data_IF_650682793948
#
_entry.id   IF_650682793948
#
_cell.length_a   1.000
_cell.length_b   1.000
_cell.length_c   1.000
_cell.angle_alpha   90.00
_cell.angle_beta   90.00
_cell.angle_gamma   90.00
#
_symmetry.space_group_name_H-M   'P 1'
#
loop_
_entity.id
_entity.type
_entity.pdbx_description
1 polymer ?
#
# COMPACT_ATOMS: atom_id res chain seq x y z
N UNK A 1 -56.48 32.38 66.26
CA UNK A 1 -56.66 30.71 65.57
C UNK A 1 -56.98 31.17 64.21
N UNK A 2 -55.98 31.61 63.03
CA UNK A 2 -54.99 30.23 62.59
C UNK A 2 -56.22 29.60 61.22
N UNK A 3 -55.91 30.10 59.97
CA UNK A 3 -54.77 30.20 59.06
C UNK A 3 -55.57 31.01 57.65
N UNK A 4 -54.35 31.15 57.05
CA UNK A 4 -54.61 31.55 55.37
C UNK A 4 -54.36 31.02 54.38
N UNK A 5 -55.20 30.11 53.99
CA UNK A 5 -55.01 29.72 52.26
C UNK A 5 -54.31 30.40 51.70
N UNK A 6 -52.85 30.80 51.42
CA UNK A 6 -52.23 31.14 50.21
C UNK A 6 -51.93 29.87 49.35
N UNK A 7 -52.75 30.02 47.93
CA UNK A 7 -52.22 29.19 46.84
C UNK A 7 -51.88 30.03 45.55
N UNK A 8 -50.81 30.15 45.99
CA UNK A 8 -49.92 30.44 44.42
C UNK A 8 -49.27 29.37 43.77
N UNK A 9 -50.12 29.22 42.83
CA UNK A 9 -49.42 28.21 41.67
C UNK A 9 -49.11 28.57 40.17
N UNK A 10 -48.27 29.64 40.18
CA UNK A 10 -47.19 29.54 38.70
C UNK A 10 -46.41 28.67 38.67
N UNK A 11 -46.66 27.85 37.66
CA UNK A 11 -45.33 26.87 37.16
C UNK A 11 -44.90 27.26 35.95
N UNK A 12 -43.93 28.04 35.69
CA UNK A 12 -42.93 27.83 34.70
C UNK A 12 -41.65 27.11 35.49
N UNK A 13 -41.22 26.20 34.36
CA UNK A 13 -40.21 25.43 34.40
C UNK A 13 -39.61 25.03 33.52
N UNK A 14 -39.09 25.47 32.74
CA UNK A 14 -37.78 24.76 31.79
C UNK A 14 -36.43 24.30 32.84
N UNK A 15 -37.09 22.64 32.58
CA UNK A 15 -35.57 22.08 33.65
C UNK A 15 -34.52 22.00 32.76
N UNK A 16 -33.20 22.03 33.36
CA UNK A 16 -32.00 22.06 32.33
C UNK A 16 -31.64 20.21 32.48
N UNK A 17 -31.29 20.01 32.04
CA UNK A 17 -30.97 18.10 31.67
C UNK A 17 -29.77 17.83 30.69
N UNK A 18 -29.26 18.83 31.04
CA UNK A 18 -27.71 18.79 30.10
C UNK A 18 -26.45 18.55 30.52
N UNK A 19 -26.44 18.30 32.12
CA UNK A 19 -25.47 17.38 33.20
C UNK A 19 -25.64 16.60 32.90
N UNK A 20 -26.23 15.30 32.45
CA UNK A 20 -26.68 14.18 32.30
C UNK A 20 -25.80 13.23 30.82
N UNK A 21 -25.90 14.15 29.59
CA UNK A 21 -25.56 13.91 28.38
C UNK A 21 -23.53 14.33 28.35
N UNK A 22 -22.76 15.46 29.31
CA UNK A 22 -21.90 14.95 29.36
C UNK A 22 -21.07 13.67 30.13
N UNK A 23 -21.91 13.40 31.28
CA UNK A 23 -21.47 12.31 31.96
C UNK A 23 -21.00 10.98 30.93
N UNK A 24 -22.19 10.69 29.88
CA UNK A 24 -22.30 9.40 29.10
C UNK A 24 -21.25 10.03 27.55
N UNK A 25 -20.93 11.11 27.09
CA UNK A 25 -19.48 11.70 26.50
C UNK A 25 -18.37 11.19 26.93
N UNK A 26 -18.59 11.09 28.35
CA UNK A 26 -16.90 11.04 29.00
C UNK A 26 -16.63 9.59 29.36
N UNK A 27 -17.93 9.09 29.45
CA UNK A 27 -17.87 7.26 29.30
C UNK A 27 -17.81 6.88 27.89
N UNK A 28 -18.15 7.20 26.89
CA UNK A 28 -17.47 6.89 25.99
C UNK A 28 -16.00 7.16 25.08
N UNK A 29 -15.96 8.33 25.41
CA UNK A 29 -13.91 8.83 24.92
C UNK A 29 -13.54 7.75 25.62
N UNK A 30 -13.56 7.47 27.05
CA UNK A 30 -12.46 6.07 27.40
C UNK A 30 -12.89 4.72 26.73
N UNK A 31 -14.05 4.82 26.46
CA UNK A 31 -14.43 3.47 26.10
C UNK A 31 -13.51 2.98 24.42
N UNK A 32 -13.32 4.18 23.70
CA UNK A 32 -12.42 4.63 22.62
C UNK A 32 -11.16 4.67 22.87
N UNK A 33 -10.47 5.37 23.81
CA UNK A 33 -9.15 5.02 24.40
C UNK A 33 -8.65 3.73 24.22
N UNK A 34 -9.26 2.94 25.29
CA UNK A 34 -9.11 1.58 25.49
C UNK A 34 -8.63 0.65 24.32
N UNK A 35 -10.10 0.58 23.57
CA UNK A 35 -10.18 -0.15 21.95
C UNK A 35 -8.99 0.20 21.03
N UNK A 36 -8.56 1.65 21.25
CA UNK A 36 -7.55 2.00 20.22
C UNK A 36 -5.93 1.20 20.45
N UNK A 37 -5.35 0.52 21.60
CA UNK A 37 -4.18 0.31 21.78
C UNK A 37 -4.25 -1.19 21.17
N UNK A 38 -5.04 -1.83 21.03
CA UNK A 38 -4.89 -2.99 20.37
C UNK A 38 -5.45 -3.23 18.63
N UNK A 39 -5.90 -2.01 18.42
CA UNK A 39 -5.90 -1.68 17.11
C UNK A 39 -4.84 -1.30 16.52
N UNK A 40 -3.84 -0.64 17.03
CA UNK A 40 -2.76 -0.10 16.76
C UNK A 40 -1.22 -1.64 16.51
N UNK A 41 -1.72 -2.75 17.57
CA UNK A 41 -0.95 -4.01 17.62
C UNK A 41 -1.10 -5.01 15.98
N UNK A 42 -2.49 -4.30 15.90
CA UNK A 42 -3.31 -5.27 14.72
C UNK A 42 -2.36 -5.18 13.33
N UNK A 43 -1.96 -3.14 12.65
CA UNK A 43 -1.62 -3.20 11.82
C UNK A 43 -0.11 -3.24 12.10
N UNK A 44 0.67 -3.56 13.18
CA UNK A 44 1.82 -3.84 13.56
C UNK A 44 2.29 -5.42 12.71
N UNK A 45 1.24 -5.91 13.30
CA UNK A 45 1.64 -7.69 12.58
C UNK A 45 1.05 -7.85 10.94
N UNK A 46 0.27 -7.06 10.46
CA UNK A 46 -0.01 -7.16 9.42
C UNK A 46 0.46 -6.50 8.04
N UNK A 47 1.55 -5.38 8.45
CA UNK A 47 2.31 -4.58 7.47
C UNK A 47 3.28 -5.25 7.42
N UNK A 48 3.91 -6.69 8.15
CA UNK A 48 4.90 -8.00 7.26
C UNK A 48 4.76 -8.56 6.33
N UNK A 49 3.73 -8.84 6.00
CA UNK A 49 2.96 -9.59 4.58
C UNK A 49 3.05 -9.38 3.45
N UNK A 50 3.58 -8.33 2.95
CA UNK A 50 3.33 -7.35 1.56
C UNK A 50 4.80 -7.51 0.29
N UNK A 51 5.66 -8.62 1.21
CA UNK A 51 6.99 -7.97 0.81
C UNK A 51 7.55 -9.85 -0.41
N UNK A 52 6.50 -10.23 -0.12
CA UNK A 52 6.64 -12.24 -0.97
C UNK A 52 5.50 -12.18 -1.92
N UNK A 53 4.68 -11.21 -2.52
CA UNK A 53 3.66 -11.06 -3.27
C UNK A 53 4.17 -10.41 -4.68
N UNK A 54 5.32 -10.04 -5.51
CA UNK A 54 5.73 -10.08 -6.55
C UNK A 54 6.46 -10.92 -7.44
N UNK A 55 6.08 -12.32 -7.80
CA UNK A 55 7.01 -13.29 -8.19
C UNK A 55 6.14 -14.41 -9.20
N UNK A 56 4.59 -13.66 -9.24
CA UNK A 56 4.16 -14.32 -10.12
C UNK A 56 2.93 -13.51 -10.67
N UNK A 57 3.28 -12.70 -11.03
CA UNK A 57 2.16 -11.79 -12.11
C UNK A 57 2.42 -12.59 -13.98
N UNK A 58 0.97 -12.74 -13.55
CA UNK A 58 0.92 -14.14 -14.82
C UNK A 58 1.39 -12.91 -16.02
N UNK A 59 2.02 -13.12 -17.18
CA UNK A 59 2.44 -12.47 -18.05
C UNK A 59 0.67 -12.45 -18.97
N UNK A 60 0.36 -11.80 -19.42
CA UNK A 60 -0.78 -11.65 -20.07
C UNK A 60 -0.67 -11.49 -21.64
N UNK A 61 0.17 -12.70 -22.10
CA UNK A 61 0.80 -12.51 -23.21
C UNK A 61 -0.22 -13.66 -24.40
N UNK A 62 -0.28 -13.82 -25.02
CA UNK A 62 -1.26 -14.92 -25.68
C UNK A 62 -0.46 -15.61 -26.22
N UNK A 63 1.19 -15.16 -26.21
CA UNK A 63 1.79 -16.02 -26.50
C UNK A 63 2.79 -17.19 -25.41
N UNK A 64 2.48 -16.38 -24.12
CA UNK A 64 3.15 -17.16 -22.89
C UNK A 64 2.41 -18.32 -22.85
N UNK A 65 0.96 -18.48 -22.81
CA UNK A 65 0.09 -19.70 -22.89
C UNK A 65 0.92 -20.80 -23.33
N UNK A 66 2.07 -20.83 -24.33
CA UNK A 66 1.89 -22.09 -25.10
C UNK A 66 3.12 -22.23 -25.07
N UNK A 67 4.00 -21.46 -24.05
CA UNK A 67 5.78 -21.70 -23.83
C UNK A 67 5.91 -22.07 -22.70
N UNK A 68 4.87 -22.00 -21.32
CA UNK A 68 4.56 -22.30 -19.64
C UNK A 68 5.31 -23.73 -19.88
N UNK A 69 5.09 -24.65 -20.60
CA UNK A 69 5.59 -26.25 -20.17
C UNK A 69 7.19 -26.51 -20.81
N UNK A 70 8.03 -25.36 -20.79
CA UNK A 70 9.29 -25.77 -21.00
C UNK A 70 10.03 -25.17 -20.52
N UNK A 71 10.46 -24.48 -19.87
CA UNK A 71 11.33 -23.54 -19.32
C UNK A 71 11.52 -24.05 -17.55
N UNK A 72 11.34 -25.44 -17.52
CA UNK A 72 12.08 -25.75 -15.67
C UNK A 72 13.43 -25.93 -16.04
N UNK A 73 14.29 -25.19 -16.31
CA UNK A 73 15.82 -25.28 -16.25
C UNK A 73 16.58 -24.43 -15.96
N UNK A 74 17.64 -24.52 -14.79
CA UNK A 74 18.57 -24.00 -13.77
C UNK A 74 18.86 -22.59 -13.86
N UNK A 75 18.70 -22.76 -11.75
CA UNK A 75 18.80 -21.50 -11.36
C UNK A 75 20.48 -21.54 -11.05
N UNK A 76 20.81 -20.63 -11.98
CA UNK A 76 21.81 -20.13 -12.23
C UNK A 76 22.22 -18.42 -12.00
N UNK A 77 21.53 -17.69 -12.10
CA UNK A 77 22.18 -16.62 -12.37
C UNK A 77 23.44 -16.24 -12.43
N UNK A 78 23.65 -16.20 -14.01
CA UNK A 78 25.34 -15.83 -14.34
C UNK A 78 25.08 -14.63 -14.29
N UNK A 79 26.03 -13.60 -13.63
CA UNK A 79 25.74 -12.15 -13.94
C UNK A 79 26.60 -12.03 -15.40
N UNK A 80 26.09 -11.92 -16.48
CA UNK A 80 26.30 -12.16 -17.88
C UNK A 80 26.93 -11.09 -18.16
N UNK A 81 28.27 -11.74 -18.19
CA UNK A 81 29.59 -10.85 -18.95
C UNK A 81 29.12 -10.43 -19.90
N UNK A 82 28.08 -10.65 -20.99
CA UNK A 82 28.07 -10.15 -22.43
C UNK A 82 27.43 -9.08 -22.41
N UNK A 83 26.18 -9.07 -21.30
CA UNK A 83 25.31 -7.77 -21.35
C UNK A 83 25.96 -6.62 -20.40
N UNK A 84 26.63 -6.62 -19.43
CA UNK A 84 27.14 -6.31 -18.47
C UNK A 84 28.40 -5.18 -19.55
N UNK A 85 28.86 -5.95 -20.69
CA UNK A 85 30.04 -5.34 -21.48
C UNK A 85 29.47 -4.52 -22.36
N UNK A 86 28.50 -4.56 -22.89
CA UNK A 86 27.52 -4.02 -23.95
C UNK A 86 26.89 -2.66 -23.48
N UNK A 87 26.60 -3.01 -21.80
CA UNK A 87 25.57 -1.72 -21.45
C UNK A 87 26.75 -1.18 -21.25
N UNK A 88 27.51 -1.09 -20.64
CA UNK A 88 28.95 -0.37 -20.33
C UNK A 88 29.60 0.46 -21.20
N UNK A 89 29.76 -0.26 -21.99
CA UNK A 89 30.50 0.37 -23.33
C UNK A 89 29.25 1.35 -24.02
N UNK A 90 28.07 1.13 -24.29
CA UNK A 90 26.97 2.27 -24.13
C UNK A 90 26.88 3.26 -23.73
N UNK A 91 26.95 3.00 -22.27
CA UNK A 91 27.13 4.18 -21.55
C UNK A 91 28.02 5.17 -21.04
N UNK A 92 29.76 4.65 -21.97
CA UNK A 92 30.89 5.51 -22.10
C UNK A 92 30.85 6.40 -22.33
N UNK A 93 31.26 7.71 -21.42
CA UNK A 93 30.86 9.33 -21.90
C UNK A 93 29.64 9.91 -21.44
N UNK A 94 28.58 8.95 -21.20
CA UNK A 94 27.72 9.60 -20.52
C UNK A 94 27.72 10.22 -19.28
N UNK A 95 27.03 10.98 -18.53
CA UNK A 95 27.48 12.02 -17.40
C UNK A 95 26.19 12.23 -16.66
N UNK A 96 24.96 11.29 -17.45
CA UNK A 96 23.90 11.56 -16.56
C UNK A 96 23.70 9.70 -15.41
N UNK A 97 22.75 9.77 -14.72
CA UNK A 97 22.48 8.82 -13.76
C UNK A 97 21.53 7.80 -14.31
N UNK A 98 21.98 6.56 -14.65
CA UNK A 98 20.99 5.91 -15.22
C UNK A 98 20.33 4.34 -14.34
N UNK A 99 19.15 4.28 -14.59
CA UNK A 99 18.83 2.91 -14.12
C UNK A 99 18.29 1.74 -15.31
N UNK A 100 18.81 0.72 -15.23
CA UNK A 100 19.11 -0.53 -16.47
C UNK A 100 18.46 -1.96 -15.91
N UNK A 101 17.85 -2.17 -16.61
CA UNK A 101 17.09 -3.61 -15.69
C UNK A 101 16.98 -4.19 -17.00
N UNK A 102 17.56 -5.40 -17.39
CA UNK A 102 17.67 -6.33 -18.69
C UNK A 102 17.50 -7.36 -18.54
N UNK A 103 16.20 -7.95 -18.73
CA UNK A 103 15.62 -9.57 -18.46
C UNK A 103 15.62 -10.34 -20.18
N UNK A 104 16.39 -11.09 -20.29
CA UNK A 104 16.56 -12.24 -21.40
C UNK A 104 15.45 -13.21 -21.27
N UNK A 105 14.12 -12.75 -21.79
CA UNK A 105 13.72 -13.98 -21.95
C UNK A 105 13.75 -15.65 -22.37
N UNK A 106 14.35 -15.30 -23.51
CA UNK A 106 14.81 -16.36 -24.30
C UNK A 106 15.99 -17.09 -23.29
N UNK A 107 16.93 -16.91 -22.79
CA UNK A 107 17.90 -17.10 -22.35
C UNK A 107 17.93 -17.17 -20.77
N UNK A 108 17.26 -16.75 -20.47
CA UNK A 108 17.08 -16.44 -18.71
C UNK A 108 18.29 -15.27 -18.16
N UNK A 109 18.75 -14.67 -18.95
CA UNK A 109 20.06 -13.92 -18.46
C UNK A 109 19.60 -12.76 -18.13
N UNK A 110 19.98 -11.87 -17.03
CA UNK A 110 19.82 -10.79 -16.27
C UNK A 110 20.84 -9.86 -16.09
N UNK A 111 20.30 -8.39 -16.36
CA UNK A 111 21.67 -7.53 -15.96
C UNK A 111 20.48 -6.42 -15.38
N UNK A 112 21.20 -5.82 -13.97
CA UNK A 112 20.78 -4.71 -13.20
C UNK A 112 21.58 -4.18 -13.16
N UNK A 113 21.45 -2.42 -13.25
CA UNK A 113 22.37 -1.55 -13.10
C UNK A 113 21.69 -0.51 -12.45
N UNK A 114 21.64 -0.32 -10.76
CA UNK A 114 21.46 1.12 -10.10
C UNK A 114 19.95 0.39 -10.28
N UNK A 115 19.47 -0.54 -10.10
CA UNK A 115 17.87 -1.15 -10.31
C UNK A 115 17.06 -0.88 -8.74
N UNK A 116 18.16 -0.25 -7.81
CA UNK A 116 17.07 0.10 -6.65
C UNK A 116 17.24 1.86 -6.59
N UNK A 117 18.13 2.85 -7.49
CA UNK A 117 17.78 3.99 -7.46
C UNK A 117 16.46 4.37 -7.58
N UNK A 118 15.88 5.45 -7.57
CA UNK A 118 14.40 6.13 -7.44
C UNK A 118 14.24 7.00 -8.63
N UNK A 119 13.61 6.79 -9.38
CA UNK A 119 13.37 7.68 -11.39
C UNK A 119 12.38 8.03 -11.28
N UNK A 120 12.10 9.57 -11.99
CA UNK A 120 10.61 10.12 -12.28
C UNK A 120 10.12 8.93 -13.03
N UNK A 121 9.04 8.44 -13.10
CA UNK A 121 8.15 7.64 -14.07
C UNK A 121 7.90 8.45 -15.20
N UNK A 122 7.75 9.58 -14.90
CA UNK A 122 7.42 10.20 -16.70
C UNK A 122 5.87 10.24 -16.78
N UNK A 123 6.00 9.44 -18.23
CA UNK A 123 5.15 8.63 -18.87
C UNK A 123 4.88 7.29 -18.49
N UNK A 124 5.77 6.78 -18.22
CA UNK A 124 6.19 5.58 -18.43
C UNK A 124 4.73 4.79 -17.70
N UNK A 125 4.01 5.12 -16.21
CA UNK A 125 2.89 4.88 -15.24
C UNK A 125 1.64 4.76 -16.31
N UNK A 126 1.80 4.97 -17.64
CA UNK A 126 0.57 4.71 -18.33
C UNK A 126 0.65 3.65 -19.00
N UNK A 127 1.55 2.59 -18.85
CA UNK A 127 1.96 1.31 -19.38
C UNK A 127 0.66 0.61 -18.74
N UNK A 128 1.19 1.00 -17.04
CA UNK A 128 0.92 0.25 -15.82
C UNK A 128 -0.62 0.73 -15.56
N UNK A 129 -1.26 1.32 -15.76
CA UNK A 129 -2.81 1.62 -16.13
C UNK A 129 -3.21 1.45 -17.06
N UNK A 130 -2.84 1.17 -18.78
CA UNK A 130 -3.60 0.14 -19.46
C UNK A 130 -3.56 -1.37 -19.12
N UNK A 131 -2.36 -1.78 -18.61
CA UNK A 131 -2.57 -3.16 -17.55
C UNK A 131 -3.36 -3.35 -17.19
N UNK A 132 -3.90 -2.35 -16.01
CA UNK A 132 -4.67 -2.52 -15.10
C UNK A 132 -6.41 -2.32 -15.18
N UNK A 133 -6.56 -1.26 -16.67
CA UNK A 133 -7.55 -1.08 -17.51
C UNK A 133 -7.98 -2.72 -17.97
N UNK A 134 -6.64 -3.13 -19.01
CA UNK A 134 -7.06 -4.58 -19.40
C UNK A 134 -7.25 -5.60 -18.92
N UNK A 135 -7.22 -5.76 -17.53
CA UNK A 135 -7.96 -6.88 -16.88
C UNK A 135 -8.75 -6.73 -16.03
N UNK A 136 -9.75 -5.52 -16.14
CA UNK A 136 -10.75 -5.25 -15.95
C UNK A 136 -11.89 -5.94 -17.05
#
# INVERSE_FOLDING_TARGET
MIERDFSLNYHVGYRNTRKGLLRKIIFWMFVLLIFSIPFLFIKNIFLESENNILASSEIISPLAKSQANVLSASNTVSESVGLKKIVENALEGTTADYGISIINLKTGEEYFYNEHAKFDSASLYKLWIMAVIYKW
#
